data_IF_236545233879
#
_entry.id   IF_236545233879
#
_cell.length_a   1.000
_cell.length_b   1.000
_cell.length_c   1.000
_cell.angle_alpha   90.00
_cell.angle_beta   90.00
_cell.angle_gamma   90.00
#
_symmetry.space_group_name_H-M   'P 1'
#
loop_
_entity.id
_entity.type
_entity.pdbx_description
1 polymer ?
2 polymer ?
#
# COMPACT_ATOMS: atom_id res chain seq x y z
N UNK A 1 -10.94 15.83 5.14
CA UNK A 1 -11.00 14.39 5.28
C UNK A 1 -10.86 13.69 3.93
N UNK A 2 -9.67 13.79 3.35
CA UNK A 2 -9.40 13.17 2.05
C UNK A 2 -9.19 11.67 2.19
N UNK A 3 -10.26 10.95 2.50
CA UNK A 3 -10.20 9.50 2.66
C UNK A 3 -11.26 8.80 1.82
N UNK A 4 -10.87 7.72 1.16
CA UNK A 4 -11.79 6.96 0.32
C UNK A 4 -12.21 5.67 1.01
N UNK A 5 -11.33 5.13 1.85
CA UNK A 5 -11.61 3.90 2.57
C UNK A 5 -11.81 2.74 1.60
N UNK A 6 -10.83 2.53 0.72
CA UNK A 6 -10.90 1.45 -0.26
C UNK A 6 -9.90 0.35 0.08
N UNK A 7 -10.41 -0.87 0.21
CA UNK A 7 -9.56 -2.02 0.53
C UNK A 7 -8.73 -2.45 -0.67
N UNK A 8 -7.68 -3.22 -0.43
CA UNK A 8 -6.81 -3.69 -1.49
C UNK A 8 -6.07 -4.95 -1.07
N UNK A 9 -5.67 -5.76 -2.05
CA UNK A 9 -4.94 -6.99 -1.78
C UNK A 9 -3.46 -6.83 -2.09
N UNK A 10 -2.62 -7.57 -1.37
CA UNK A 10 -1.18 -7.52 -1.57
C UNK A 10 -0.73 -8.53 -2.63
N UNK A 11 -0.41 -8.04 -3.82
CA UNK A 11 0.02 -8.89 -4.91
C UNK A 11 1.41 -9.46 -4.63
N UNK A 12 2.26 -8.67 -4.01
CA UNK A 12 3.62 -9.09 -3.69
C UNK A 12 4.07 -8.50 -2.35
N UNK A 13 5.04 -9.15 -1.72
CA UNK A 13 5.56 -8.71 -0.43
C UNK A 13 6.54 -7.55 -0.63
N UNK A 14 6.41 -6.52 0.21
CA UNK A 14 7.27 -5.36 0.13
C UNK A 14 7.73 -4.93 1.52
N UNK A 15 8.95 -4.42 1.61
CA UNK A 15 9.52 -3.98 2.88
C UNK A 15 9.78 -2.48 2.86
N UNK A 16 9.41 -1.79 3.95
CA UNK A 16 9.60 -0.34 4.08
C UNK A 16 11.07 0.04 4.23
N UNK A 17 11.44 1.19 3.68
CA UNK A 17 12.81 1.67 3.74
C UNK A 17 12.94 2.84 4.70
N UNK A 18 11.81 3.48 5.00
CA UNK A 18 11.79 4.62 5.91
C UNK A 18 11.08 4.27 7.21
N UNK A 19 11.07 5.22 8.15
CA UNK A 19 10.41 5.00 9.43
C UNK A 19 8.98 5.49 9.40
N UNK A 20 8.41 5.60 8.20
CA UNK A 20 7.04 6.05 8.02
C UNK A 20 6.32 5.22 6.97
N UNK A 21 6.94 4.11 6.58
CA UNK A 21 6.35 3.23 5.58
C UNK A 21 5.78 1.97 6.23
N UNK A 22 4.82 1.34 5.55
CA UNK A 22 4.21 0.12 6.05
C UNK A 22 4.70 -1.10 5.30
N UNK A 23 4.71 -2.25 5.96
CA UNK A 23 5.16 -3.50 5.35
C UNK A 23 4.01 -4.20 4.63
N UNK A 24 4.33 -4.94 3.59
CA UNK A 24 3.33 -5.66 2.82
C UNK A 24 3.79 -7.09 2.53
N UNK A 25 2.83 -8.01 2.42
CA UNK A 25 3.13 -9.41 2.14
C UNK A 25 2.12 -10.00 1.17
N UNK A 26 2.62 -10.77 0.21
CA UNK A 26 1.74 -11.40 -0.78
C UNK A 26 0.60 -12.14 -0.11
N UNK A 27 -0.63 -11.74 -0.43
CA UNK A 27 -1.79 -12.37 0.16
C UNK A 27 -2.33 -11.63 1.36
N UNK A 28 -1.66 -10.53 1.71
CA UNK A 28 -2.07 -9.72 2.85
C UNK A 28 -3.11 -8.69 2.45
N UNK A 29 -4.02 -8.38 3.36
CA UNK A 29 -5.06 -7.40 3.09
C UNK A 29 -4.73 -6.04 3.70
N UNK A 30 -5.04 -4.98 2.98
CA UNK A 30 -4.77 -3.62 3.46
C UNK A 30 -5.90 -2.67 3.05
N UNK A 31 -6.00 -1.56 3.78
CA UNK A 31 -7.03 -0.56 3.50
C UNK A 31 -6.40 0.77 3.09
N UNK A 32 -6.53 1.10 1.81
CA UNK A 32 -5.97 2.35 1.29
C UNK A 32 -6.78 3.55 1.76
N UNK A 33 -6.27 4.27 2.75
CA UNK A 33 -6.95 5.43 3.29
C UNK A 33 -7.05 6.53 2.23
N UNK A 34 -5.98 6.73 1.48
CA UNK A 34 -5.94 7.74 0.44
C UNK A 34 -4.65 7.64 -0.38
N UNK A 35 -4.74 8.01 -1.65
CA UNK A 35 -3.58 7.98 -2.54
C UNK A 35 -2.69 9.19 -2.34
N UNK A 36 -1.38 9.00 -2.47
CA UNK A 36 -0.43 10.09 -2.31
C UNK A 36 0.59 10.10 -3.44
N UNK A 37 1.17 11.27 -3.69
CA UNK A 37 2.15 11.40 -4.76
C UNK A 37 3.37 10.52 -4.54
N UNK A 38 4.37 10.66 -5.39
CA UNK A 38 5.59 9.88 -5.29
C UNK A 38 5.30 8.39 -5.50
N UNK A 39 4.12 8.09 -6.01
CA UNK A 39 3.74 6.71 -6.25
C UNK A 39 3.56 5.92 -4.97
N UNK A 40 3.15 6.61 -3.91
CA UNK A 40 2.95 5.97 -2.62
C UNK A 40 1.52 6.20 -2.12
N UNK A 41 0.92 5.15 -1.57
CA UNK A 41 -0.44 5.24 -1.06
C UNK A 41 -0.49 4.89 0.43
N UNK A 42 -1.18 5.72 1.21
CA UNK A 42 -1.30 5.49 2.64
C UNK A 42 -2.36 4.43 2.95
N UNK A 43 -1.91 3.26 3.39
CA UNK A 43 -2.83 2.18 3.72
C UNK A 43 -2.53 1.61 5.10
N UNK A 44 -3.50 0.90 5.67
CA UNK A 44 -3.34 0.31 6.99
C UNK A 44 -3.47 -1.21 6.92
N UNK A 45 -2.94 -1.89 7.93
CA UNK A 45 -3.00 -3.35 7.98
C UNK A 45 -4.41 -3.82 8.29
N UNK A 46 -4.57 -5.13 8.46
CA UNK A 46 -5.87 -5.71 8.76
C UNK A 46 -6.33 -5.34 10.16
N UNK A 47 -5.39 -5.32 11.10
CA UNK A 47 -5.70 -4.97 12.49
C UNK A 47 -6.37 -3.61 12.57
N UNK A 48 -6.16 -2.78 11.55
CA UNK A 48 -6.76 -1.46 11.53
C UNK A 48 -6.14 -0.53 12.56
N UNK A 49 -5.07 -0.98 13.19
CA UNK A 49 -4.39 -0.18 14.21
C UNK A 49 -3.04 0.33 13.69
N UNK A 50 -2.53 -0.31 12.65
CA UNK A 50 -1.26 0.08 12.06
C UNK A 50 -1.46 0.70 10.68
N UNK A 51 -0.97 1.92 10.50
CA UNK A 51 -1.09 2.62 9.24
C UNK A 51 0.26 3.10 8.73
N UNK A 52 0.39 3.23 7.42
CA UNK A 52 1.64 3.69 6.84
C UNK A 52 1.56 3.83 5.33
N UNK A 53 2.72 3.86 4.68
CA UNK A 53 2.77 3.99 3.23
C UNK A 53 3.02 2.65 2.57
N UNK A 54 2.32 2.39 1.46
CA UNK A 54 2.47 1.14 0.74
C UNK A 54 2.51 1.38 -0.77
N UNK A 55 3.17 0.47 -1.50
CA UNK A 55 3.30 0.57 -2.96
C UNK A 55 1.97 0.33 -3.68
N UNK A 56 1.76 1.07 -4.76
CA UNK A 56 0.52 0.94 -5.53
C UNK A 56 0.67 -0.12 -6.63
N UNK A 57 1.91 -0.31 -7.08
CA UNK A 57 2.19 -1.29 -8.13
C UNK A 57 2.44 -2.67 -7.54
N UNK A 58 2.11 -2.82 -6.25
CA UNK A 58 2.30 -4.09 -5.57
C UNK A 58 0.97 -4.59 -4.99
N UNK A 59 -0.05 -3.75 -5.05
CA UNK A 59 -1.37 -4.11 -4.54
C UNK A 59 -2.42 -4.04 -5.64
N UNK A 60 -3.61 -4.55 -5.34
CA UNK A 60 -4.71 -4.54 -6.32
C UNK A 60 -6.02 -4.18 -5.63
N UNK A 61 -6.59 -3.04 -6.03
CA UNK A 61 -7.85 -2.58 -5.45
C UNK A 61 -8.93 -3.65 -5.58
N UNK A 62 -9.58 -3.96 -4.46
CA UNK A 62 -10.63 -4.96 -4.45
C UNK A 62 -12.01 -4.31 -4.56
N UNK A 63 -12.95 -5.03 -5.19
CA UNK A 63 -14.31 -4.53 -5.35
C UNK A 63 -15.33 -5.57 -4.94
N UNK A 64 -16.56 -5.12 -4.66
CA UNK A 64 -17.66 -6.00 -4.25
C UNK A 64 -18.13 -6.92 -5.36
N UNK A 65 -18.36 -6.34 -6.54
CA UNK A 65 -18.82 -7.10 -7.69
C UNK A 65 -18.47 -6.39 -8.99
N UNK A 66 -17.42 -5.56 -8.95
CA UNK A 66 -16.98 -4.81 -10.12
C UNK A 66 -15.57 -5.22 -10.52
N UNK A 67 -15.12 -4.73 -11.68
CA UNK A 67 -13.79 -5.05 -12.16
C UNK A 67 -13.21 -3.87 -12.95
N UNK B 1 1.28 16.35 6.81
CA UNK B 1 0.82 15.01 7.17
C UNK B 1 1.86 14.24 7.95
N UNK B 2 1.46 13.07 8.44
CA UNK B 2 2.36 12.22 9.22
C UNK B 2 3.38 11.54 8.31
N UNK B 3 2.90 10.70 7.40
CA UNK B 3 3.76 9.99 6.47
C UNK B 3 4.28 10.92 5.38
N UNK B 4 5.53 10.73 4.98
CA UNK B 4 6.13 11.55 3.94
C UNK B 4 7.24 10.79 3.21
N UNK B 5 6.85 9.99 2.21
CA UNK B 5 7.79 9.19 1.42
C UNK B 5 8.65 10.06 0.50
N UNK B 6 9.95 9.78 0.49
CA UNK B 6 10.88 10.54 -0.33
C UNK B 6 11.79 9.60 -1.13
N UNK B 7 11.18 8.85 -2.06
CA UNK B 7 11.92 7.92 -2.88
C UNK B 7 11.00 7.22 -3.88
N UNK B 8 11.58 6.75 -5.00
CA UNK B 8 10.82 6.05 -6.04
C UNK B 8 10.36 4.68 -5.60
N UNK B 9 9.06 4.41 -5.79
CA UNK B 9 8.50 3.13 -5.41
C UNK B 9 9.10 1.99 -6.21
N UNK B 10 9.08 0.78 -5.65
CA UNK B 10 9.63 -0.41 -6.30
C UNK B 10 8.80 -0.86 -7.50
N UNK B 11 9.26 -1.89 -8.19
CA UNK B 11 8.56 -2.41 -9.36
C UNK B 11 8.28 -3.90 -9.20
N UNK B 12 7.15 -4.36 -9.76
CA UNK B 12 6.75 -5.76 -9.70
C UNK B 12 7.64 -6.66 -10.55
N UNK B 13 7.57 -7.98 -10.29
CA UNK B 13 8.37 -8.96 -11.03
C UNK B 13 7.91 -9.13 -12.47
N UNK B 14 8.44 -10.14 -13.14
CA UNK B 14 8.08 -10.40 -14.53
C UNK B 14 7.31 -11.72 -14.66
N UNK B 15 7.60 -12.66 -13.76
CA UNK B 15 6.94 -13.96 -13.77
C UNK B 15 5.42 -13.80 -13.68
N UNK B 16 4.95 -13.32 -12.53
CA UNK B 16 3.53 -13.12 -12.33
C UNK B 16 2.97 -12.08 -13.29
#
# INVERSE_FOLDING_TARGET
MAIVNQRAVALYDFEPENDNELRLAEGDIVFISYKHGQGWLVAENESGSKTGLVPEEFVSYIQPELEHHHHHH
GKFIPSRPAPKPPSSA
#
